data_IF_039450767684
#
_entry.id   IF_039450767684
#
_cell.length_a   1.000
_cell.length_b   1.000
_cell.length_c   1.000
_cell.angle_alpha   90.00
_cell.angle_beta   90.00
_cell.angle_gamma   90.00
#
_symmetry.space_group_name_H-M   'P 1'
#
loop_
_entity.id
_entity.type
_entity.pdbx_description
1 polymer ?
#
# COMPACT_ATOMS: atom_id res chain seq x y z
N UNK A 1 -26.36 -18.56 -75.15
CA UNK A 1 -24.72 -18.90 -74.31
C UNK A 1 -25.22 -17.37 -73.05
N UNK A 2 -25.70 -18.27 -72.07
CA UNK A 2 -25.62 -17.69 -70.27
C UNK A 2 -25.01 -17.76 -70.02
N UNK A 3 -23.97 -16.55 -69.26
CA UNK A 3 -22.59 -17.04 -68.77
C UNK A 3 -23.46 -16.57 -66.64
N UNK A 4 -23.26 -17.83 -65.87
CA UNK A 4 -23.55 -17.52 -64.90
C UNK A 4 -22.51 -16.91 -63.82
N UNK A 5 -22.90 -15.89 -63.25
CA UNK A 5 -21.73 -15.21 -62.31
C UNK A 5 -22.31 -16.25 -60.63
N UNK A 6 -21.10 -16.66 -60.46
CA UNK A 6 -20.56 -17.36 -59.16
C UNK A 6 -20.73 -16.20 -58.17
N UNK A 7 -21.61 -16.14 -57.31
CA UNK A 7 -21.41 -15.04 -55.88
C UNK A 7 -20.68 -15.32 -55.21
N UNK A 8 -19.23 -15.28 -54.90
CA UNK A 8 -18.06 -15.68 -53.41
C UNK A 8 -18.84 -14.80 -52.40
N UNK A 9 -19.47 -15.45 -51.43
CA UNK A 9 -20.04 -15.41 -49.92
C UNK A 9 -18.76 -14.82 -49.37
N UNK A 10 -18.04 -13.96 -49.10
CA UNK A 10 -17.26 -13.65 -48.39
C UNK A 10 -17.48 -13.53 -46.88
N UNK A 11 -17.60 -14.38 -45.99
CA UNK A 11 -18.23 -14.06 -44.48
C UNK A 11 -16.88 -13.62 -44.06
N UNK A 12 -16.61 -12.24 -44.18
CA UNK A 12 -15.64 -11.52 -42.98
C UNK A 12 -15.67 -12.05 -41.49
N UNK A 13 -14.85 -13.03 -41.02
CA UNK A 13 -14.93 -13.20 -39.79
C UNK A 13 -14.32 -11.97 -39.06
N UNK A 14 -15.86 -11.58 -38.17
CA UNK A 14 -15.65 -10.08 -36.92
C UNK A 14 -14.57 -10.98 -36.14
N UNK A 15 -13.06 -10.59 -36.82
CA UNK A 15 -12.17 -10.27 -35.57
C UNK A 15 -12.90 -10.02 -34.04
N UNK A 16 -12.92 -11.06 -33.02
CA UNK A 16 -12.98 -10.33 -31.54
C UNK A 16 -12.53 -9.73 -30.91
N UNK A 17 -11.79 -8.33 -31.15
CA UNK A 17 -11.16 -7.51 -30.69
C UNK A 17 -10.99 -7.97 -29.25
N UNK A 18 -9.76 -8.77 -28.27
CA UNK A 18 -9.58 -9.05 -27.23
C UNK A 18 -9.65 -7.96 -26.44
N UNK A 19 -10.64 -8.11 -25.64
CA UNK A 19 -10.61 -6.89 -24.44
C UNK A 19 -9.47 -6.65 -23.93
N UNK A 20 -8.18 -5.57 -23.18
CA UNK A 20 -7.50 -6.11 -22.44
C UNK A 20 -8.06 -6.42 -20.95
N UNK A 21 -7.52 -6.93 -20.33
CA UNK A 21 -7.50 -7.06 -18.67
C UNK A 21 -7.04 -5.47 -18.38
N UNK A 22 -7.64 -4.89 -17.53
CA UNK A 22 -7.26 -3.41 -16.53
C UNK A 22 -6.38 -4.09 -16.01
N UNK A 23 -5.26 -3.31 -15.69
CA UNK A 23 -4.08 -3.59 -14.85
C UNK A 23 -4.33 -3.05 -13.65
N UNK A 24 -4.33 -4.13 -12.68
CA UNK A 24 -4.53 -3.77 -11.53
C UNK A 24 -2.83 -3.63 -10.49
N UNK A 25 -3.03 -3.36 -9.23
CA UNK A 25 -2.12 -2.70 -8.01
C UNK A 25 -2.08 -4.24 -7.32
N UNK A 26 -0.99 -4.84 -6.99
CA UNK A 26 -0.87 -6.27 -6.44
C UNK A 26 -0.66 -5.84 -4.66
N UNK A 27 -1.03 -6.30 -3.82
CA UNK A 27 -0.59 -6.36 -2.46
C UNK A 27 1.36 -6.71 -2.59
N UNK A 28 1.91 -5.79 -1.92
CA UNK A 28 3.64 -6.18 -1.99
C UNK A 28 3.67 -7.48 -1.63
N UNK A 29 2.90 -8.06 -0.71
CA UNK A 29 3.28 -9.69 -0.29
C UNK A 29 3.42 -10.48 -1.44
N UNK A 30 2.40 -10.66 -2.41
CA UNK A 30 2.08 -10.82 -3.39
C UNK A 30 3.28 -11.85 -4.25
N UNK A 31 3.36 -13.09 -4.25
CA UNK A 31 4.13 -13.40 -5.46
C UNK A 31 3.44 -13.78 -6.34
N UNK A 32 2.86 -13.08 -7.82
CA UNK A 32 2.81 -13.55 -8.52
C UNK A 32 3.05 -14.65 -10.00
N UNK A 33 2.14 -15.40 -10.16
CA UNK A 33 2.57 -16.47 -10.89
C UNK A 33 2.47 -16.31 -12.23
N UNK A 34 2.42 -15.38 -12.73
CA UNK A 34 2.23 -14.73 -14.04
C UNK A 34 2.61 -13.16 -14.08
N UNK A 35 3.39 -13.03 -15.44
CA UNK A 35 3.78 -11.14 -15.45
C UNK A 35 2.52 -10.39 -15.63
N UNK A 36 2.38 -9.62 -14.81
CA UNK A 36 1.28 -8.66 -15.64
C UNK A 36 -0.34 -8.84 -14.69
N UNK A 37 -0.24 -9.81 -13.78
CA UNK A 37 -1.15 -10.40 -12.97
C UNK A 37 -0.98 -10.18 -11.59
N UNK A 38 -1.81 -10.53 -10.79
CA UNK A 38 -2.00 -10.29 -9.29
C UNK A 38 -2.06 -11.76 -8.75
N UNK A 39 -2.23 -12.67 -9.95
CA UNK A 39 -3.07 -13.98 -9.47
C UNK A 39 -2.03 -15.12 -8.54
N UNK A 40 -1.63 -15.43 -7.71
CA UNK A 40 -0.95 -16.36 -6.78
C UNK A 40 -1.17 -18.13 -7.77
N UNK A 41 -0.92 -18.97 -8.03
CA UNK A 41 -1.29 -20.24 -8.85
C UNK A 41 -2.47 -20.74 -7.56
N UNK A 42 -2.03 -20.53 -7.08
CA UNK A 42 -3.40 -21.36 -5.77
C UNK A 42 -4.62 -20.62 -5.75
N UNK A 43 -4.53 -19.30 -5.96
CA UNK A 43 -5.70 -18.61 -6.12
C UNK A 43 -5.90 -18.82 -7.35
N UNK A 44 -5.66 -18.78 -8.42
CA UNK A 44 -5.92 -19.37 -10.14
C UNK A 44 -6.76 -20.46 -9.76
N UNK A 45 -6.21 -21.58 -9.15
CA UNK A 45 -6.82 -23.02 -9.03
C UNK A 45 -8.02 -22.77 -8.07
N UNK A 46 -8.10 -22.10 -7.35
CA UNK A 46 -9.52 -22.09 -6.53
C UNK A 46 -10.35 -21.01 -7.18
N UNK A 47 -10.17 -20.27 -8.29
CA UNK A 47 -11.13 -19.62 -9.10
C UNK A 47 -11.25 -20.65 -10.21
N UNK A 48 -10.48 -21.70 -10.88
CA UNK A 48 -10.88 -22.69 -12.08
C UNK A 48 -11.54 -23.18 -11.06
N UNK A 49 -11.86 -23.46 -9.95
CA UNK A 49 -11.95 -24.86 -9.30
C UNK A 49 -13.78 -24.46 -8.74
N UNK A 50 -13.54 -23.06 -8.34
CA UNK A 50 -15.18 -22.39 -8.31
C UNK A 50 -15.74 -22.29 -9.80
N UNK A 51 -15.30 -21.85 -10.81
CA UNK A 51 -15.83 -22.17 -12.04
C UNK A 51 -16.34 -23.14 -12.66
N UNK A 52 -15.17 -24.37 -12.24
CA UNK A 52 -15.63 -26.09 -12.65
C UNK A 52 -17.09 -25.92 -12.05
N UNK A 53 -17.27 -25.78 -11.26
CA UNK A 53 -18.07 -26.22 -10.14
C UNK A 53 -19.61 -25.63 -11.10
N UNK A 54 -19.93 -24.79 -11.43
CA UNK A 54 -20.92 -23.18 -11.83
C UNK A 54 -21.26 -23.94 -13.34
N UNK A 55 -20.35 -24.15 -14.46
CA UNK A 55 -19.79 -24.01 -15.83
C UNK A 55 -20.09 -25.49 -16.23
N UNK A 56 -21.24 -25.84 -17.46
CA UNK A 56 -20.73 -27.28 -18.15
C UNK A 56 -19.28 -27.41 -19.00
N UNK A 57 -18.77 -25.90 -19.48
CA UNK A 57 -17.74 -25.50 -20.11
C UNK A 57 -16.63 -25.67 -19.40
N UNK A 58 -15.61 -26.89 -18.95
CA UNK A 58 -14.73 -27.02 -17.55
C UNK A 58 -13.14 -26.54 -18.65
N UNK A 59 -12.73 -26.02 -17.36
CA UNK A 59 -11.05 -25.39 -17.76
C UNK A 59 -10.49 -26.67 -17.03
N UNK A 60 -9.46 -26.97 -18.05
CA UNK A 60 -9.13 -27.96 -17.94
C UNK A 60 -7.79 -27.96 -17.75
N UNK A 61 -6.82 -26.92 -18.80
CA UNK A 61 -5.57 -26.77 -18.56
C UNK A 61 -4.66 -26.54 -16.85
N UNK A 62 -3.64 -26.65 -16.57
CA UNK A 62 -3.14 -27.23 -15.40
C UNK A 62 -1.93 -26.03 -15.37
N UNK A 63 -1.59 -25.62 -16.16
CA UNK A 63 -0.44 -24.46 -15.95
C UNK A 63 -0.99 -22.77 -15.33
N UNK A 64 -0.11 -22.19 -14.69
CA UNK A 64 -1.24 -20.92 -14.22
C UNK A 64 -1.25 -20.07 -15.14
N UNK A 65 -0.23 -20.21 -16.27
CA UNK A 65 -0.74 -19.19 -17.22
C UNK A 65 -1.79 -19.32 -17.86
N UNK A 66 -1.58 -20.39 -18.55
CA UNK A 66 -3.20 -20.84 -19.46
C UNK A 66 -4.44 -21.09 -19.03
N UNK A 67 -4.21 -21.45 -17.26
CA UNK A 67 -5.33 -21.48 -16.19
C UNK A 67 -5.61 -19.52 -16.70
N UNK A 68 -5.02 -19.01 -16.23
CA UNK A 68 -5.14 -17.32 -16.54
C UNK A 68 -5.85 -17.00 -17.82
N UNK A 69 -5.21 -17.52 -18.72
CA UNK A 69 -5.64 -17.35 -20.67
C UNK A 69 -7.32 -17.56 -20.53
N UNK A 70 -7.46 -19.27 -19.57
CA UNK A 70 -8.74 -19.79 -20.02
C UNK A 70 -9.80 -18.52 -19.61
N UNK A 71 -9.73 -18.26 -17.99
CA UNK A 71 -10.53 -17.40 -17.49
C UNK A 71 -10.74 -16.57 -18.04
N UNK A 72 -9.57 -15.34 -18.10
CA UNK A 72 -9.90 -14.04 -19.25
C UNK A 72 -10.87 -14.51 -20.19
N UNK A 73 -10.85 -15.59 -20.84
CA UNK A 73 -11.39 -15.94 -22.29
C UNK A 73 -12.90 -16.64 -21.98
N UNK A 74 -13.34 -16.81 -20.68
CA UNK A 74 -14.62 -17.60 -20.07
C UNK A 74 -15.49 -16.20 -19.50
N UNK A 75 -14.65 -15.04 -18.80
CA UNK A 75 -14.97 -14.14 -17.95
C UNK A 75 -14.92 -13.13 -18.54
N UNK A 76 -15.76 -12.80 -19.54
CA UNK A 76 -16.17 -11.77 -20.45
C UNK A 76 -16.50 -10.60 -20.11
N UNK A 77 -17.34 -10.47 -19.00
CA UNK A 77 -17.79 -9.50 -18.35
C UNK A 77 -16.94 -8.62 -17.27
N UNK A 78 -15.69 -9.66 -16.93
CA UNK A 78 -15.12 -9.35 -15.63
C UNK A 78 -14.00 -8.44 -16.25
N UNK A 79 -14.08 -7.19 -16.91
CA UNK A 79 -12.49 -6.90 -17.44
C UNK A 79 -11.38 -6.71 -15.81
N UNK A 80 -11.58 -6.55 -14.82
CA UNK A 80 -10.77 -6.77 -13.97
C UNK A 80 -10.54 -8.10 -13.35
N UNK A 81 -9.62 -8.48 -12.82
CA UNK A 81 -9.13 -9.92 -12.35
C UNK A 81 -9.64 -9.73 -10.96
N UNK A 82 -9.81 -8.73 -10.04
CA UNK A 82 -10.69 -8.98 -8.79
C UNK A 82 -12.12 -9.08 -9.15
N UNK A 83 -12.65 -8.94 -10.31
CA UNK A 83 -14.28 -9.23 -10.29
C UNK A 83 -14.14 -11.03 -10.50
N UNK A 84 -12.87 -11.86 -11.12
CA UNK A 84 -12.79 -12.92 -11.03
C UNK A 84 -13.20 -14.28 -9.99
N UNK A 85 -12.68 -13.11 -8.85
CA UNK A 85 -12.90 -13.71 -7.52
C UNK A 85 -14.01 -13.86 -7.29
N UNK A 86 -15.71 -13.13 -7.66
CA UNK A 86 -16.94 -13.58 -7.98
C UNK A 86 -17.44 -15.13 -8.03
N UNK A 87 -16.01 -15.40 -8.34
CA UNK A 87 -16.90 -17.45 -8.87
C UNK A 87 -16.68 -17.74 -7.70
N UNK A 88 -15.96 -17.59 -6.99
CA UNK A 88 -15.72 -17.95 -5.08
C UNK A 88 -17.16 -17.61 -4.71
N UNK A 89 -17.90 -18.59 -4.14
CA UNK A 89 -19.69 -18.38 -3.26
C UNK A 89 -18.93 -17.88 -1.96
N UNK A 90 -18.08 -18.46 -1.27
CA UNK A 90 -17.32 -18.70 -0.12
C UNK A 90 -17.17 -16.52 0.22
N UNK A 91 -17.73 -15.91 0.68
CA UNK A 91 -17.52 -14.67 1.05
C UNK A 91 -16.51 -14.25 1.49
N UNK A 92 -15.97 -15.37 2.90
CA UNK A 92 -14.99 -14.86 3.65
C UNK A 92 -13.26 -15.12 2.62
N UNK A 93 -13.66 -16.80 2.23
CA UNK A 93 -12.66 -16.86 1.21
C UNK A 93 -12.25 -15.75 -0.17
N UNK A 94 -13.28 -15.31 -0.52
CA UNK A 94 -13.06 -14.61 -1.39
C UNK A 94 -12.08 -13.10 -0.99
N UNK A 95 -13.07 -12.49 0.02
CA UNK A 95 -12.37 -11.49 0.98
C UNK A 95 -11.03 -11.72 1.03
N UNK A 96 -11.23 -12.82 1.73
CA UNK A 96 -9.22 -13.05 2.29
C UNK A 96 -8.21 -13.11 1.22
N UNK A 97 -9.04 -13.98 -0.11
CA UNK A 97 -7.97 -13.81 -1.43
C UNK A 97 -7.71 -12.55 -2.15
N UNK A 98 -8.84 -11.62 -1.94
CA UNK A 98 -9.06 -10.24 -2.46
C UNK A 98 -7.78 -9.23 -1.97
N UNK A 99 -7.52 -9.21 -0.23
CA UNK A 99 -7.11 -8.87 0.52
C UNK A 99 -5.75 -9.21 0.75
N UNK A 100 -5.17 -10.73 0.12
CA UNK A 100 -3.89 -10.86 0.25
C UNK A 100 -3.17 -11.07 -1.13
N UNK A 101 -4.18 -10.56 -2.31
CA UNK A 101 -3.48 -11.00 -3.69
C UNK A 101 -3.76 -9.33 -3.96
N UNK A 102 -4.23 -8.37 -4.16
CA UNK A 102 -4.43 -6.96 -4.69
C UNK A 102 -4.45 -5.83 -3.27
N UNK A 103 -3.81 -4.71 -3.92
CA UNK A 103 -3.60 -3.50 -3.14
C UNK A 103 -5.25 -3.25 -2.53
N UNK A 104 -5.50 -2.05 -1.84
CA UNK A 104 -7.04 -1.91 -1.45
C UNK A 104 -7.43 -0.93 -2.48
N UNK A 105 -9.00 -1.31 -2.51
CA UNK A 105 -9.87 -0.20 -3.40
C UNK A 105 -9.44 1.22 -2.59
N UNK A 106 -9.52 2.10 -3.68
CA UNK A 106 -9.52 3.81 -3.17
C UNK A 106 -10.70 4.27 -2.83
N UNK A 107 -10.78 4.97 -1.38
CA UNK A 107 -11.98 5.66 -1.20
C UNK A 107 -12.88 6.21 -2.22
N UNK A 108 -14.13 5.69 -1.91
CA UNK A 108 -15.42 5.24 -3.03
C UNK A 108 -15.50 7.41 -2.95
N UNK A 109 -15.09 8.52 -2.23
CA UNK A 109 -15.34 9.86 -1.78
C UNK A 109 -14.51 10.25 -3.52
N UNK A 110 -13.50 9.65 -3.73
CA UNK A 110 -12.58 9.86 -4.99
C UNK A 110 -13.10 10.42 -6.26
N UNK A 111 -14.11 9.51 -6.03
CA UNK A 111 -14.79 9.54 -7.88
C UNK A 111 -15.67 10.68 -7.57
N UNK A 112 -16.09 11.82 -6.41
CA UNK A 112 -16.65 12.58 -6.52
C UNK A 112 -15.64 13.88 -6.43
N UNK A 113 -14.61 13.67 -5.10
CA UNK A 113 -13.35 14.48 -4.89
C UNK A 113 -12.27 14.15 -5.26
N UNK A 114 -11.50 13.73 -6.30
CA UNK A 114 -9.74 12.55 -6.97
C UNK A 114 -9.10 13.06 -6.02
N UNK A 115 -9.42 13.79 -4.94
CA UNK A 115 -8.51 14.42 -3.87
C UNK A 115 -9.16 14.67 -2.18
N UNK A 116 -9.95 14.18 -2.31
CA UNK A 116 -10.46 13.55 -1.11
C UNK A 116 -9.27 12.94 0.18
N UNK A 117 -9.75 14.05 1.31
CA UNK A 117 -8.34 13.08 2.06
C UNK A 117 -8.66 11.69 2.30
N UNK A 118 -7.38 11.04 2.70
CA UNK A 118 -7.52 9.57 3.38
C UNK A 118 -7.75 9.74 4.64
N UNK A 119 -8.70 8.29 5.11
CA UNK A 119 -8.81 8.11 6.39
C UNK A 119 -7.96 6.97 7.26
N UNK A 120 -8.01 7.06 8.24
CA UNK A 120 -7.11 6.23 9.14
C UNK A 120 -6.95 4.89 8.87
N UNK A 121 -8.64 4.36 8.15
CA UNK A 121 -8.75 3.04 7.28
C UNK A 121 -8.05 2.92 6.31
N UNK A 122 -8.04 3.96 4.96
CA UNK A 122 -7.33 3.99 4.05
C UNK A 122 -5.55 3.61 4.22
N UNK A 123 -4.91 4.48 5.23
CA UNK A 123 -4.18 4.67 5.50
C UNK A 123 -3.58 2.92 5.97
N UNK A 124 -4.40 2.66 7.54
CA UNK A 124 -4.13 1.81 7.49
C UNK A 124 -4.17 0.42 6.84
N UNK A 125 -5.06 0.59 5.78
CA UNK A 125 -5.28 -0.67 4.88
C UNK A 125 -3.80 -0.73 3.96
N UNK A 126 -3.34 0.01 3.18
CA UNK A 126 -2.11 0.23 2.41
C UNK A 126 -0.87 -0.41 3.65
N UNK A 127 -1.13 0.40 4.74
CA UNK A 127 0.42 0.00 5.42
C UNK A 127 0.19 -1.19 6.33
N UNK A 128 -0.92 -2.06 6.58
CA UNK A 128 -1.03 -3.46 6.94
C UNK A 128 -0.58 -4.46 5.78
N UNK A 129 -0.65 -4.39 5.01
CA UNK A 129 -0.47 -5.24 3.78
C UNK A 129 1.16 -4.77 3.90
N UNK A 130 1.97 -3.98 4.16
CA UNK A 130 3.49 -3.50 4.57
C UNK A 130 3.37 -4.71 5.18
N UNK A 131 3.05 -4.32 6.32
CA UNK A 131 3.34 -5.02 7.37
C UNK A 131 3.07 -7.03 7.40
N UNK A 132 2.43 -7.11 6.65
CA UNK A 132 2.36 -8.95 6.30
C UNK A 132 2.85 -9.23 5.45
N UNK A 133 4.00 -8.02 4.84
CA UNK A 133 4.87 -8.36 3.03
C UNK A 133 6.26 -8.42 4.12
N UNK A 134 7.05 -7.32 4.84
CA UNK A 134 7.84 -7.19 5.57
C UNK A 134 7.58 -7.52 7.21
N UNK A 135 7.69 -9.12 7.44
CA UNK A 135 7.81 -9.70 8.97
C UNK A 135 8.84 -8.59 10.39
N UNK A 136 9.51 -7.87 10.01
CA UNK A 136 10.54 -7.07 10.86
C UNK A 136 10.10 -5.78 10.60
N UNK A 137 9.05 -5.61 9.77
CA UNK A 137 8.54 -4.08 10.24
C UNK A 137 6.89 -4.66 11.27
N UNK A 138 6.30 -3.26 11.81
CA UNK A 138 5.63 -3.05 12.77
C UNK A 138 5.01 -1.24 12.85
N UNK A 139 3.18 -1.86 11.81
CA UNK A 139 2.69 -0.36 12.02
C UNK A 139 1.88 -0.15 13.36
N UNK A 140 2.25 0.98 13.83
CA UNK A 140 1.81 1.75 15.20
C UNK A 140 0.88 2.96 14.84
N UNK A 141 -0.83 2.81 14.91
CA UNK A 141 -1.49 3.73 14.30
C UNK A 141 -2.00 2.90 12.96
N UNK A 142 -2.89 3.83 12.54
CA UNK A 142 -2.71 5.35 12.32
C UNK A 142 -3.72 5.73 13.44
N UNK A 143 -3.10 6.96 14.36
CA UNK A 143 -3.67 7.37 15.51
C UNK A 143 -4.33 8.33 15.61
N UNK A 144 -4.78 9.47 16.78
CA UNK A 144 -4.96 10.30 17.20
C UNK A 144 -3.70 11.04 17.66
N UNK A 145 -3.88 12.01 17.87
CA UNK A 145 -2.42 12.35 18.71
C UNK A 145 -1.91 12.30 19.93
N UNK A 146 -3.19 12.10 20.54
CA UNK A 146 -3.82 12.17 22.08
C UNK A 146 -3.62 10.32 22.58
N UNK A 147 -3.13 9.50 21.67
CA UNK A 147 -2.97 8.44 21.41
C UNK A 147 -2.84 7.90 23.01
N UNK A 148 -1.94 8.74 23.83
CA UNK A 148 -1.43 8.18 25.10
C UNK A 148 -2.57 9.24 26.30
N UNK A 149 -3.98 9.35 26.09
CA UNK A 149 -4.94 9.59 26.52
C UNK A 149 -5.22 8.27 27.12
N UNK A 150 -6.04 8.78 28.98
CA UNK A 150 -6.81 7.20 28.68
C UNK A 150 -8.38 7.43 28.74
N UNK A 151 -9.03 6.36 28.32
CA UNK A 151 -10.14 6.44 28.43
C UNK A 151 -11.10 5.25 28.99
N UNK A 152 -12.18 5.15 28.51
CA UNK A 152 -12.98 4.11 29.25
C UNK A 152 -11.92 2.73 30.04
N UNK A 153 -12.17 1.82 30.76
CA UNK A 153 -11.65 1.32 31.15
C UNK A 153 -10.34 0.77 31.72
N UNK A 154 -9.67 2.31 31.54
CA UNK A 154 -7.97 2.62 31.70
C UNK A 154 -7.23 2.36 30.09
N UNK A 155 -7.76 1.57 29.08
CA UNK A 155 -7.36 1.75 27.97
C UNK A 155 -7.14 3.00 27.45
N UNK A 156 -5.95 3.18 26.88
CA UNK A 156 -5.42 4.57 26.11
C UNK A 156 -5.76 4.45 24.42
N UNK A 157 -6.19 5.52 24.24
CA UNK A 157 -6.65 5.95 23.03
C UNK A 157 -6.06 4.72 22.16
N UNK A 158 -4.48 4.79 21.93
CA UNK A 158 -4.05 3.57 21.04
C UNK A 158 -3.17 2.86 21.86
N UNK A 159 -3.24 1.46 22.31
CA UNK A 159 -2.72 0.78 23.02
C UNK A 159 -1.23 1.07 22.99
N UNK A 160 -1.16 0.25 21.72
CA UNK A 160 0.49 0.09 21.06
C UNK A 160 1.53 0.90 21.37
N UNK A 161 0.97 2.24 21.54
CA UNK A 161 1.78 3.64 21.84
C UNK A 161 2.07 3.68 22.80
N UNK A 162 0.81 3.81 23.39
CA UNK A 162 1.01 4.02 24.66
C UNK A 162 1.63 2.98 25.89
N UNK A 163 1.61 1.73 25.50
CA UNK A 163 2.60 0.67 26.14
C UNK A 163 3.56 0.06 25.12
N UNK A 164 4.10 0.89 24.36
CA UNK A 164 5.36 0.38 23.76
C UNK A 164 6.67 0.44 24.75
N UNK A 165 6.63 -1.15 24.10
CA UNK A 165 8.37 -1.49 24.89
C UNK A 165 9.06 -2.27 23.49
N UNK A 166 10.26 -1.50 23.20
CA UNK A 166 10.97 -2.16 22.54
C UNK A 166 11.27 -3.36 22.78
N UNK A 167 11.71 -3.71 23.72
CA UNK A 167 12.27 -5.05 24.09
C UNK A 167 11.06 -6.35 23.86
N UNK A 168 9.97 -5.73 24.11
CA UNK A 168 9.20 -6.70 23.38
C UNK A 168 8.93 -7.31 21.88
N UNK A 169 9.32 -5.63 21.46
CA UNK A 169 9.32 -5.82 20.05
C UNK A 169 10.53 -6.09 19.54
N UNK A 170 11.50 -6.56 19.82
CA UNK A 170 12.41 -7.09 19.44
C UNK A 170 12.58 -8.47 19.92
N UNK A 171 11.84 -8.53 21.01
CA UNK A 171 11.61 -10.47 21.30
C UNK A 171 10.40 -11.04 20.14
N UNK A 172 9.47 -10.20 19.69
CA UNK A 172 8.76 -10.47 18.00
C UNK A 172 9.73 -10.49 17.03
N UNK A 173 11.11 -10.00 17.03
CA UNK A 173 11.66 -10.02 15.82
C UNK A 173 11.01 -8.69 14.66
N UNK A 174 10.35 -7.51 15.73
CA UNK A 174 10.38 -6.34 15.05
C UNK A 174 11.04 -5.36 15.13
N UNK A 175 12.09 -5.10 13.83
CA UNK A 175 13.10 -4.14 13.60
C UNK A 175 13.06 -2.58 13.04
N UNK A 176 11.68 -2.75 12.35
CA UNK A 176 11.18 -1.15 11.68
C UNK A 176 9.81 -0.78 12.47
N UNK A 177 9.72 0.48 12.83
CA UNK A 177 8.53 0.75 13.31
C UNK A 177 7.78 1.73 12.02
N UNK A 178 6.76 2.05 11.81
CA UNK A 178 5.75 2.75 11.17
C UNK A 178 4.88 3.46 12.29
N UNK A 179 5.23 4.64 12.45
CA UNK A 179 3.92 5.38 12.94
C UNK A 179 3.26 6.13 12.02
N UNK A 180 1.98 6.56 12.32
CA UNK A 180 1.50 7.61 11.62
C UNK A 180 0.27 8.15 12.43
N UNK A 181 0.22 9.47 12.91
CA UNK A 181 -0.94 10.33 13.62
C UNK A 181 -1.49 11.22 12.93
N UNK A 182 -2.66 11.69 13.09
CA UNK A 182 -3.54 12.91 13.00
C UNK A 182 -3.23 13.50 13.75
N UNK A 183 -3.12 15.32 13.69
CA UNK A 183 -2.84 15.53 14.51
C UNK A 183 -4.17 16.65 15.54
N UNK A 184 -5.11 15.25 15.03
CA UNK A 184 -6.05 15.95 15.90
C UNK A 184 -6.16 15.07 17.16
N UNK A 185 -7.47 15.35 17.94
CA UNK A 185 -7.91 14.25 19.29
C UNK A 185 -8.47 13.19 18.96
N UNK A 186 -9.10 12.39 19.24
CA UNK A 186 -9.01 10.92 18.63
C UNK A 186 -11.05 11.31 18.61
N UNK A 187 -11.40 12.66 19.63
CA UNK A 187 -12.83 12.33 19.49
C UNK A 187 -13.30 13.92 18.23
N UNK A 188 -12.21 14.58 17.75
CA UNK A 188 -12.17 15.51 16.30
C UNK A 188 -12.43 14.92 15.08
N UNK A 189 -12.71 15.67 14.50
CA UNK A 189 -12.84 15.39 12.98
C UNK A 189 -11.65 14.87 12.07
N UNK A 190 -9.93 15.42 12.45
CA UNK A 190 -9.23 15.03 12.08
C UNK A 190 -8.48 16.28 11.27
N UNK A 191 -7.16 16.67 11.38
CA UNK A 191 -6.76 18.12 11.00
C UNK A 191 -5.92 17.55 9.73
N UNK A 192 -4.58 16.69 10.11
CA UNK A 192 -3.16 16.66 9.10
C UNK A 192 -2.80 15.34 9.72
N UNK A 193 -2.42 14.58 9.00
CA UNK A 193 -1.39 13.56 8.79
C UNK A 193 -0.09 13.86 9.00
N UNK A 194 0.50 13.03 9.88
CA UNK A 194 2.45 13.04 9.95
C UNK A 194 2.83 11.95 10.38
N UNK A 195 3.89 11.56 10.25
CA UNK A 195 4.57 10.00 9.95
C UNK A 195 5.95 10.37 10.83
N UNK A 196 6.37 8.83 11.68
CA UNK A 196 7.53 8.91 12.24
C UNK A 196 7.54 7.25 11.71
N UNK A 197 9.06 6.99 11.11
CA UNK A 197 9.84 5.62 11.08
C UNK A 197 11.24 5.22 12.02
N UNK A 198 10.89 4.28 12.58
CA UNK A 198 11.80 3.98 13.45
C UNK A 198 12.78 2.87 12.98
N UNK A 199 14.15 2.71 12.62
CA UNK A 199 15.05 1.54 12.52
C UNK A 199 15.76 1.28 13.68
N UNK A 200 15.94 -0.16 14.28
CA UNK A 200 16.74 -0.13 15.17
C UNK A 200 17.86 -0.55 15.06
N UNK A 201 18.00 -1.56 13.72
CA UNK A 201 19.05 -2.02 12.95
C UNK A 201 19.90 -0.76 12.20
N UNK A 202 19.07 0.68 11.67
CA UNK A 202 19.79 1.75 11.45
C UNK A 202 19.92 2.59 12.45
N UNK A 203 19.73 2.52 13.73
CA UNK A 203 19.53 3.76 14.63
C UNK A 203 18.81 4.86 14.73
N UNK A 204 18.17 5.02 13.49
CA UNK A 204 17.46 6.26 13.94
C UNK A 204 16.05 5.92 13.72
N UNK A 205 15.68 7.44 14.10
CA UNK A 205 13.89 8.03 14.57
C UNK A 205 14.09 9.45 13.17
N UNK A 206 13.20 8.85 12.68
CA UNK A 206 13.22 10.10 11.80
C UNK A 206 11.67 10.96 11.77
N UNK A 207 11.33 12.04 11.82
CA UNK A 207 9.85 12.45 12.21
C UNK A 207 9.55 13.31 10.72
N UNK A 208 8.57 13.01 9.80
CA UNK A 208 8.16 13.54 8.98
C UNK A 208 6.87 14.34 8.65
N UNK A 209 6.79 15.32 8.62
CA UNK A 209 5.38 16.20 8.14
C UNK A 209 5.84 17.11 7.06
N UNK A 210 4.85 16.66 6.16
CA UNK A 210 4.75 17.60 4.80
C UNK A 210 4.47 18.31 4.58
N UNK A 211 3.98 18.96 5.25
CA UNK A 211 3.46 21.05 5.61
C UNK A 211 4.68 21.81 6.27
N UNK A 212 5.66 20.51 7.35
CA UNK A 212 6.73 21.27 7.99
C UNK A 212 6.09 22.18 9.37
N UNK A 213 5.17 21.29 10.12
CA UNK A 213 4.82 22.47 10.86
C UNK A 213 5.51 22.13 12.29
N UNK A 214 5.83 22.66 13.41
CA UNK A 214 6.25 22.47 14.26
C UNK A 214 6.13 21.05 14.75
N UNK A 215 7.28 20.43 16.01
CA UNK A 215 6.71 18.85 15.81
C UNK A 215 5.91 19.29 17.35
N UNK A 216 4.44 17.97 17.45
CA UNK A 216 4.18 17.93 18.57
C UNK A 216 4.46 17.53 19.80
N UNK A 217 4.02 18.51 20.93
CA UNK A 217 4.55 17.45 22.14
C UNK A 217 4.63 16.21 22.19
N UNK A 218 3.57 15.21 22.15
CA UNK A 218 3.03 13.64 22.12
C UNK A 218 4.14 13.34 21.09
N UNK A 219 4.75 13.96 20.13
CA UNK A 219 5.88 13.27 19.17
C UNK A 219 6.93 13.27 20.37
N UNK A 220 7.42 14.47 20.48
CA UNK A 220 8.74 14.62 21.34
C UNK A 220 8.12 13.84 22.68
N UNK A 221 7.21 13.73 23.18
CA UNK A 221 7.14 12.27 24.21
C UNK A 221 7.29 10.89 23.76
N UNK A 222 6.85 10.48 22.61
CA UNK A 222 7.09 9.34 22.34
C UNK A 222 9.00 9.11 21.70
N UNK A 223 9.10 10.19 21.26
CA UNK A 223 10.54 10.23 20.90
C UNK A 223 11.48 10.03 22.18
N UNK A 224 11.60 11.20 23.23
CA UNK A 224 12.31 10.84 24.60
C UNK A 224 12.07 9.28 24.63
N UNK A 225 10.73 8.91 24.95
CA UNK A 225 10.97 7.75 25.54
C UNK A 225 11.29 6.43 25.23
N UNK A 226 11.32 5.97 22.98
CA UNK A 226 12.27 5.62 22.42
C UNK A 226 13.38 5.71 22.69
N UNK A 227 14.00 7.01 23.13
CA UNK A 227 15.51 6.83 23.11
C UNK A 227 15.87 6.51 24.49
N UNK A 228 14.98 6.68 25.43
CA UNK A 228 15.47 6.49 26.54
C UNK A 228 15.33 4.78 26.65
N UNK A 229 14.29 4.24 26.44
CA UNK A 229 13.90 2.76 26.09
C UNK A 229 15.68 2.05 25.47
N UNK A 230 15.81 2.51 24.61
CA UNK A 230 16.65 2.40 23.47
C UNK A 230 17.54 1.98 24.09
N UNK A 231 18.37 3.20 25.08
CA UNK A 231 19.73 3.49 26.13
C UNK A 231 19.23 1.97 27.06
N UNK A 232 18.08 1.37 27.46
CA UNK A 232 17.75 0.69 28.55
C UNK A 232 17.82 -1.15 28.28
N UNK A 233 18.17 -1.31 26.66
CA UNK A 233 18.12 -2.31 26.35
C UNK A 233 19.81 -3.07 26.79
N UNK A 234 19.52 -4.37 26.67
CA UNK A 234 20.60 -4.96 27.21
C UNK A 234 21.59 -5.27 26.03
N UNK A 235 21.35 -4.44 24.52
CA UNK A 235 22.31 -4.69 23.85
C UNK A 235 22.02 -2.40 23.33
N UNK A 236 22.54 -1.72 24.28
CA UNK A 236 22.25 -0.55 24.04
C UNK A 236 22.11 -0.06 22.65
N UNK A 237 21.06 0.74 21.85
CA UNK A 237 21.03 1.22 20.87
C UNK A 237 20.77 3.20 21.26
N UNK A 238 21.96 3.74 20.89
CA UNK A 238 21.75 5.20 20.21
C UNK A 238 21.33 5.40 19.52
N UNK A 239 19.90 5.89 19.89
CA UNK A 239 19.20 6.80 18.23
C UNK A 239 19.91 7.97 17.65
N UNK A 240 19.77 8.14 16.69
CA UNK A 240 19.68 9.51 15.67
C UNK A 240 18.51 9.65 15.20
N UNK A 241 18.39 10.96 15.59
CA UNK A 241 17.00 11.85 15.80
C UNK A 241 17.40 12.63 14.69
N UNK A 242 16.19 12.50 13.74
CA UNK A 242 16.12 13.07 12.55
C UNK A 242 14.48 13.80 11.26
N UNK A 243 14.38 14.43 11.54
CA UNK A 243 13.41 15.57 10.82
C UNK A 243 13.56 15.74 9.68
N UNK A 244 12.37 15.95 8.48
CA UNK A 244 12.65 16.83 7.28
C UNK A 244 12.74 18.42 8.45
N UNK A 245 13.03 18.94 7.13
CA UNK A 245 13.74 20.51 7.18
C UNK A 245 12.88 21.46 6.20
N UNK A 246 12.53 20.85 5.03
CA UNK A 246 12.01 21.62 3.80
C UNK A 246 10.36 21.15 3.94
N UNK A 247 9.28 21.82 3.58
CA UNK A 247 8.37 21.72 3.38
C UNK A 247 7.89 20.85 2.10
N UNK A 248 6.80 19.90 1.76
CA UNK A 248 6.58 19.11 0.45
C UNK A 248 5.21 19.66 -0.21
N UNK A 249 4.30 19.67 0.87
CA UNK A 249 2.97 19.76 0.60
C UNK A 249 2.71 21.45 0.63
N UNK A 250 2.27 21.72 -0.50
CA UNK A 250 1.33 22.94 -1.06
C UNK A 250 0.05 22.81 -0.98
N UNK A 251 -0.61 22.03 -0.62
CA UNK A 251 -2.15 21.88 -0.43
C UNK A 251 -2.27 21.51 0.91
N UNK A 252 -3.84 21.09 1.13
CA UNK A 252 -4.21 20.41 1.96
C UNK A 252 -4.72 19.25 2.21
N UNK A 253 -4.30 18.51 1.04
CA UNK A 253 -5.23 17.06 0.86
C UNK A 253 -3.59 16.06 0.96
N UNK A 254 -2.85 15.82 1.05
CA UNK A 254 -1.96 14.54 0.40
C UNK A 254 -1.06 14.05 1.10
N UNK A 255 -1.82 14.86 2.75
CA UNK A 255 -0.71 14.71 3.75
C UNK A 255 -0.83 13.19 4.42
N UNK A 256 -2.27 12.39 3.91
CA UNK A 256 -1.94 11.10 4.08
C UNK A 256 -1.03 9.96 3.02
N UNK A 257 -1.14 10.81 1.92
CA UNK A 257 -0.17 9.80 0.62
C UNK A 257 1.28 10.41 0.70
N UNK A 258 1.86 11.73 1.69
CA UNK A 258 3.00 11.97 2.01
C UNK A 258 3.62 10.80 2.98
N UNK A 259 2.73 10.83 4.10
CA UNK A 259 2.82 9.63 5.11
C UNK A 259 3.25 8.09 4.93
N UNK A 260 2.57 7.90 3.64
CA UNK A 260 2.61 6.09 2.91
C UNK A 260 3.80 6.41 2.10
N UNK A 261 3.93 6.89 1.14
CA UNK A 261 5.60 7.47 0.30
C UNK A 261 6.35 7.34 0.96
N UNK A 262 6.66 8.41 2.23
CA UNK A 262 7.45 7.95 3.43
C UNK A 262 7.98 7.06 3.87
N UNK A 263 6.87 6.16 4.50
CA UNK A 263 6.97 5.02 5.27
C UNK A 263 7.65 3.74 4.47
N UNK A 264 6.85 3.71 3.49
CA UNK A 264 6.86 2.49 2.01
C UNK A 264 8.69 2.81 2.01
N UNK A 265 8.92 4.04 1.34
CA UNK A 265 9.93 4.23 0.70
C UNK A 265 10.92 3.82 1.36
N UNK A 266 11.21 3.91 2.89
CA UNK A 266 12.19 3.77 4.11
C UNK A 266 11.97 2.26 4.37
N UNK A 267 10.58 1.52 4.05
CA UNK A 267 10.57 0.58 4.81
C UNK A 267 11.16 -0.91 3.53
N UNK A 268 11.08 -0.05 2.16
CA UNK A 268 11.67 -1.11 1.43
C UNK A 268 13.00 -0.97 0.67
N UNK A 269 13.52 0.30 1.20
CA UNK A 269 14.47 0.72 0.65
C UNK A 269 14.61 0.90 -0.70
N UNK A 270 13.60 1.86 -0.99
CA UNK A 270 13.36 1.64 -2.85
C UNK A 270 12.91 3.28 -2.99
N UNK A 271 13.35 3.84 -3.72
CA UNK A 271 12.62 4.78 -4.54
C UNK A 271 12.12 4.83 -5.67
N UNK A 272 10.93 5.26 -6.06
CA UNK A 272 9.94 5.09 -6.92
C UNK A 272 10.25 5.82 -8.42
N UNK A 273 10.97 5.03 -9.48
CA UNK A 273 11.49 5.40 -10.68
C UNK A 273 10.99 6.78 -11.20
N UNK A 274 9.89 6.96 -11.01
CA UNK A 274 9.64 8.19 -11.51
C UNK A 274 9.70 9.37 -10.71
N UNK A 275 9.72 9.39 -9.33
CA UNK A 275 10.57 9.94 -8.12
C UNK A 275 12.05 10.37 -8.56
N UNK A 276 12.58 9.39 -8.73
CA UNK A 276 14.42 9.43 -8.74
C UNK A 276 14.44 9.95 -10.20
N UNK A 277 13.92 10.31 -11.33
CA UNK A 277 13.92 10.91 -12.45
C UNK A 277 13.92 11.99 -12.17
N UNK A 278 12.90 12.64 -11.56
CA UNK A 278 12.33 13.82 -11.31
C UNK A 278 13.27 14.74 -10.10
N UNK A 279 13.91 13.97 -9.29
CA UNK A 279 14.53 14.65 -8.37
C UNK A 279 15.95 14.45 -8.98
N UNK A 280 16.50 13.65 -9.59
CA UNK A 280 18.06 13.09 -9.78
C UNK A 280 18.07 12.54 -11.16
N UNK A 281 17.23 13.44 -12.14
CA UNK A 281 17.57 12.94 -13.64
C UNK A 281 17.46 11.73 -14.59
N UNK A 282 17.10 10.38 -13.58
CA UNK A 282 17.22 9.19 -13.89
C UNK A 282 19.10 8.85 -13.43
N UNK A 283 18.83 7.60 -12.83
CA UNK A 283 20.31 6.99 -13.04
C UNK A 283 19.92 5.43 -11.77
N UNK A 284 20.46 4.32 -12.28
CA UNK A 284 20.17 2.95 -12.10
C UNK A 284 20.51 2.80 -10.21
N UNK A 285 21.59 3.70 -9.93
CA UNK A 285 21.77 3.90 -8.36
C UNK A 285 20.82 3.60 -7.40
N UNK A 286 21.09 2.54 -6.98
CA UNK A 286 20.18 2.03 -5.54
C UNK A 286 20.67 2.52 -4.61
N UNK A 287 19.98 3.95 -3.53
CA UNK A 287 20.27 4.67 -2.86
C UNK A 287 20.59 3.83 -1.95
N UNK A 288 21.47 4.11 -1.09
CA UNK A 288 21.79 3.59 0.35
C UNK A 288 20.49 4.08 1.58
N UNK A 289 20.34 3.60 2.21
CA UNK A 289 19.52 3.98 3.28
C UNK A 289 19.44 5.42 3.89
N UNK A 290 20.44 6.27 3.96
CA UNK A 290 20.64 7.33 4.62
C UNK A 290 20.67 8.25 3.37
N UNK A 291 21.07 7.70 2.18
CA UNK A 291 20.65 8.96 0.60
C UNK A 291 18.86 8.50 0.94
N UNK A 292 18.22 8.13 0.92
CA UNK A 292 16.58 7.46 0.94
C UNK A 292 15.96 8.58 1.95
N UNK A 293 16.85 8.92 2.87
CA UNK A 293 16.84 10.00 4.62
C UNK A 293 16.44 11.32 3.79
N UNK A 294 17.67 11.49 2.97
CA UNK A 294 18.03 12.75 2.32
C UNK A 294 16.86 13.35 1.03
N UNK A 295 16.23 12.05 0.51
CA UNK A 295 15.12 12.29 -0.35
C UNK A 295 13.98 13.64 0.48
N UNK A 296 13.75 13.33 1.62
CA UNK A 296 12.56 14.20 2.48
C UNK A 296 13.22 15.19 2.90
N UNK A 297 14.43 16.09 2.95
CA UNK A 297 15.01 17.28 2.97
C UNK A 297 15.69 17.84 1.87
N UNK A 298 15.37 17.11 0.45
CA UNK A 298 15.70 17.75 -0.64
C UNK A 298 14.42 18.87 -1.24
N UNK A 299 14.09 19.76 -1.73
CA UNK A 299 13.48 20.47 -2.76
C UNK A 299 12.89 19.23 -3.58
N UNK A 300 11.86 19.78 -4.16
CA UNK A 300 11.09 18.93 -5.52
C UNK A 300 10.20 17.95 -5.22
N UNK A 301 10.26 16.96 -4.27
CA UNK A 301 8.50 16.43 -3.81
C UNK A 301 7.46 17.57 -3.85
N UNK A 302 6.04 16.82 -4.52
CA UNK A 302 4.97 18.00 -4.13
C UNK A 302 4.04 17.30 -4.60
N UNK A 303 2.67 18.21 -4.45
CA UNK A 303 1.29 17.06 -4.51
C UNK A 303 1.22 16.70 -5.46
N UNK A 304 1.54 16.94 -7.10
CA UNK A 304 1.27 16.24 -8.09
C UNK A 304 1.92 14.59 -7.98
N UNK A 305 3.29 15.06 -7.88
CA UNK A 305 3.45 13.43 -7.07
C UNK A 305 2.64 12.40 -6.45
N UNK A 306 2.59 13.40 -5.16
CA UNK A 306 1.21 12.17 -4.12
C UNK A 306 0.31 11.97 -5.23
N UNK A 307 -0.35 12.85 -5.76
CA UNK A 307 -1.86 12.55 -6.63
C UNK A 307 -1.50 11.63 -7.50
N UNK A 308 -0.09 11.51 -7.94
CA UNK A 308 0.09 9.90 -9.04
C UNK A 308 0.14 8.83 -8.05
N UNK A 309 0.92 8.74 -7.18
CA UNK A 309 0.91 7.81 -6.18
C UNK A 309 -0.22 7.54 -5.47
N UNK A 310 -1.59 7.98 -5.42
CA UNK A 310 -3.14 7.45 -5.30
C UNK A 310 -3.50 6.33 -6.13
N UNK A 311 -2.86 6.37 -7.59
CA UNK A 311 -3.34 5.04 -8.80
C UNK A 311 -2.20 4.06 -8.24
N UNK A 312 -0.63 4.53 -7.90
CA UNK A 312 -0.15 3.22 -7.01
C UNK A 312 -0.28 2.39 -6.06
N UNK A 313 -0.77 2.75 -4.99
CA UNK A 313 -1.43 2.58 -3.42
C UNK A 313 -2.89 1.77 -3.54
N UNK A 314 -3.61 2.11 -4.53
CA UNK A 314 -5.00 1.98 -4.32
C UNK A 314 -5.20 1.16 -6.10
N UNK A 315 -6.47 0.81 -5.89
CA UNK A 315 -7.41 0.00 -7.04
C UNK A 315 -8.44 1.00 -7.50
N UNK A 316 -8.46 1.41 -8.37
CA UNK A 316 -9.63 1.77 -8.91
C UNK A 316 -10.77 0.70 -9.00
N UNK A 317 -12.00 0.94 -8.67
CA UNK A 317 -13.61 0.08 -8.60
C UNK A 317 -13.56 0.52 -10.01
#
# INVERSE_FOLDING_TARGET
>A
MGKSIKRRNNKRKKSKSRRKTKKMNCNPGTKSAIEGSCYTEHALNHIKAAYNKRHEEKITSTAPKEIWNDLRNVLTECPREDCWLQQIKDDETRRQLDEIIFAPDRPNEWDKNPVAWLSNYDIGAVLRQYEKSHPKFKLLGPSAIDYDTIIDDGKCVWNDLCRLSLQNLIYRNKRKLGVVFNLDTHDGPGTHWVSMFIDLDKKVIYYYDSALNAVPQQVSKLKRELIKQGKELDEPIHFDYMQNSVSHQSTNTECGMFCLFFIITLLTERLDTSINRELYGGGRKKKDFFELLDVFNKKGLNDDMMIDFREKYFNKK
#
